data_IF_195925000933
#
_entry.id   IF_195925000933
#
_cell.length_a   1.000
_cell.length_b   1.000
_cell.length_c   1.000
_cell.angle_alpha   90.00
_cell.angle_beta   90.00
_cell.angle_gamma   90.00
#
_symmetry.space_group_name_H-M   'P 1'
#
loop_
_entity.id
_entity.type
_entity.pdbx_description
1 polymer ?
2 polymer ?
3 water ?
#
# COMPACT_ATOMS: atom_id res chain seq x y z
N UNK A 5 48.67 8.40 -12.95
CA UNK A 5 47.45 8.03 -12.21
C UNK A 5 46.51 9.23 -12.05
N UNK A 6 45.26 9.10 -12.52
CA UNK A 6 44.29 10.20 -12.46
C UNK A 6 43.02 9.86 -11.68
N UNK A 7 42.43 10.90 -11.08
CA UNK A 7 41.16 10.80 -10.39
C UNK A 7 40.30 11.87 -10.99
N UNK A 8 39.02 11.55 -11.26
CA UNK A 8 38.10 12.51 -11.86
C UNK A 8 36.69 12.20 -11.38
N UNK A 9 35.74 13.09 -11.72
CA UNK A 9 34.34 12.88 -11.38
C UNK A 9 33.59 12.36 -12.60
N UNK A 10 32.78 11.32 -12.39
CA UNK A 10 31.96 10.76 -13.46
C UNK A 10 30.87 11.78 -13.89
N UNK A 11 30.38 11.64 -15.13
CA UNK A 11 29.30 12.47 -15.66
C UNK A 11 28.00 11.66 -15.68
N UNK A 12 28.11 10.35 -15.33
CA UNK A 12 26.98 9.41 -15.28
C UNK A 12 26.08 9.84 -14.12
N UNK A 13 24.82 10.10 -14.43
CA UNK A 13 23.84 10.51 -13.42
C UNK A 13 22.91 9.33 -13.09
N UNK A 14 23.17 8.61 -11.97
CA UNK A 14 22.35 7.48 -11.54
C UNK A 14 21.72 7.79 -10.19
N UNK A 15 21.35 6.73 -9.47
CA UNK A 15 20.77 6.88 -8.14
C UNK A 15 21.02 5.61 -7.34
N UNK A 16 21.81 5.70 -6.23
CA UNK A 16 22.10 4.48 -5.44
C UNK A 16 20.89 3.89 -4.70
N UNK A 17 19.78 4.65 -4.55
CA UNK A 17 18.55 4.26 -3.84
C UNK A 17 17.54 3.52 -4.67
N UNK A 18 17.83 3.24 -5.95
CA UNK A 18 16.94 2.59 -6.92
C UNK A 18 16.34 1.26 -6.42
N UNK A 19 17.15 0.25 -6.12
CA UNK A 19 16.59 -1.03 -5.65
C UNK A 19 15.81 -0.87 -4.32
N UNK A 20 16.34 -0.07 -3.36
CA UNK A 20 15.71 0.15 -2.06
C UNK A 20 14.30 0.82 -2.16
N UNK A 21 14.17 1.83 -3.03
CA UNK A 21 12.97 2.67 -3.19
C UNK A 21 11.84 2.10 -4.06
N UNK A 22 12.07 0.99 -4.73
CA UNK A 22 11.10 0.35 -5.63
C UNK A 22 9.77 0.00 -4.98
N UNK A 23 9.78 -0.45 -3.74
CA UNK A 23 8.56 -0.81 -3.03
C UNK A 23 7.69 0.41 -2.69
N UNK A 24 8.27 1.63 -2.72
CA UNK A 24 7.63 2.89 -2.43
C UNK A 24 7.10 3.58 -3.69
N UNK A 25 7.28 2.94 -4.86
CA UNK A 25 6.72 3.45 -6.11
C UNK A 25 5.34 2.81 -6.21
N UNK A 26 4.42 3.30 -5.38
CA UNK A 26 3.05 2.81 -5.25
C UNK A 26 2.30 2.70 -6.62
N UNK A 27 2.51 3.65 -7.52
CA UNK A 27 1.90 3.65 -8.85
C UNK A 27 2.40 2.46 -9.70
N UNK A 28 3.67 2.13 -9.62
CA UNK A 28 4.24 0.99 -10.33
C UNK A 28 3.93 -0.36 -9.63
N UNK A 29 4.08 -0.46 -8.30
CA UNK A 29 4.01 -1.71 -7.57
C UNK A 29 2.57 -2.13 -7.11
N UNK A 30 1.74 -1.19 -6.66
CA UNK A 30 0.36 -1.44 -6.23
C UNK A 30 -0.55 -1.30 -7.43
N UNK A 31 -0.41 -0.18 -8.18
CA UNK A 31 -1.07 0.20 -9.44
C UNK A 31 -2.58 0.33 -9.37
N UNK A 32 -3.11 0.72 -8.19
CA UNK A 32 -4.56 0.88 -8.04
C UNK A 32 -4.83 1.74 -6.83
N UNK A 33 -6.10 2.02 -6.54
CA UNK A 33 -6.50 2.83 -5.39
C UNK A 33 -6.02 2.25 -4.09
N UNK A 34 -5.89 3.09 -3.09
CA UNK A 34 -5.44 2.67 -1.77
C UNK A 34 -6.60 2.81 -0.81
N UNK A 35 -7.09 4.03 -0.62
CA UNK A 35 -8.17 4.31 0.32
C UNK A 35 -9.39 3.54 -0.17
N UNK A 36 -9.74 3.72 -1.46
CA UNK A 36 -10.79 2.99 -2.15
C UNK A 36 -10.12 2.35 -3.38
N UNK A 37 -10.09 1.02 -3.42
CA UNK A 37 -9.53 0.27 -4.52
C UNK A 37 -10.65 -0.45 -5.28
N UNK A 38 -10.87 -0.02 -6.53
CA UNK A 38 -11.90 -0.54 -7.45
C UNK A 38 -11.31 -0.43 -8.88
N UNK A 39 -10.07 -0.88 -9.03
CA UNK A 39 -9.28 -0.75 -10.25
C UNK A 39 -9.51 -1.75 -11.36
N UNK A 40 -10.28 -2.79 -11.11
CA UNK A 40 -10.55 -3.81 -12.14
C UNK A 40 -12.03 -3.92 -12.45
N UNK A 41 -12.36 -3.92 -13.74
CA UNK A 41 -13.73 -4.09 -14.22
C UNK A 41 -13.95 -5.57 -14.49
N UNK A 42 -15.17 -6.03 -14.25
CA UNK A 42 -15.55 -7.43 -14.47
C UNK A 42 -16.98 -7.51 -15.01
N UNK A 43 -17.15 -8.19 -16.14
CA UNK A 43 -18.46 -8.40 -16.74
C UNK A 43 -19.03 -9.75 -16.26
N UNK A 44 -20.18 -9.69 -15.54
CA UNK A 44 -20.91 -10.86 -14.99
C UNK A 44 -22.37 -10.75 -15.49
N UNK A 45 -22.84 -11.76 -16.28
CA UNK A 45 -24.21 -11.78 -16.85
C UNK A 45 -24.49 -10.52 -17.69
N UNK A 46 -23.50 -10.17 -18.56
CA UNK A 46 -23.49 -9.02 -19.48
C UNK A 46 -23.60 -7.65 -18.76
N UNK A 47 -23.39 -7.63 -17.42
CA UNK A 47 -23.41 -6.44 -16.56
C UNK A 47 -21.97 -6.17 -16.08
N UNK A 48 -21.61 -4.89 -15.94
CA UNK A 48 -20.26 -4.46 -15.53
C UNK A 48 -20.17 -4.14 -14.05
N UNK A 49 -19.16 -4.72 -13.38
CA UNK A 49 -18.88 -4.55 -11.94
C UNK A 49 -17.42 -4.13 -11.68
N UNK A 50 -17.20 -3.43 -10.57
CA UNK A 50 -15.90 -2.93 -10.15
C UNK A 50 -15.39 -3.74 -8.95
N UNK A 51 -14.13 -4.21 -9.03
CA UNK A 51 -13.49 -4.97 -7.96
C UNK A 51 -12.12 -4.41 -7.61
N UNK A 52 -11.66 -4.55 -6.32
CA UNK A 52 -10.30 -4.11 -5.96
C UNK A 52 -9.26 -4.87 -6.80
N UNK A 53 -8.17 -4.18 -7.22
CA UNK A 53 -7.11 -4.74 -8.07
C UNK A 53 -5.66 -4.50 -7.61
N UNK A 54 -5.46 -3.70 -6.56
CA UNK A 54 -4.13 -3.39 -6.03
C UNK A 54 -3.22 -4.58 -5.87
N UNK A 55 -1.93 -4.45 -6.25
CA UNK A 55 -1.00 -5.59 -6.11
C UNK A 55 -0.31 -5.67 -4.73
N UNK A 56 -0.58 -4.70 -3.84
CA UNK A 56 0.03 -4.68 -2.51
C UNK A 56 -1.00 -4.83 -1.41
N UNK A 57 -0.63 -5.36 -0.21
CA UNK A 57 -1.58 -5.36 0.91
C UNK A 57 -1.72 -3.97 1.51
N UNK A 58 -2.90 -3.67 2.06
CA UNK A 58 -3.15 -2.39 2.73
C UNK A 58 -3.27 -2.72 4.24
N UNK A 59 -2.21 -2.43 4.99
CA UNK A 59 -2.13 -2.70 6.42
C UNK A 59 -2.94 -1.73 7.26
N UNK A 60 -3.76 -2.27 8.15
CA UNK A 60 -4.49 -1.47 9.11
C UNK A 60 -5.79 -0.87 8.62
N UNK A 61 -6.19 -1.22 7.40
CA UNK A 61 -7.40 -0.67 6.79
C UNK A 61 -8.61 -1.52 7.12
N UNK A 62 -9.70 -0.86 7.45
CA UNK A 62 -10.99 -1.51 7.68
C UNK A 62 -12.14 -0.65 7.20
N UNK A 63 -13.36 -1.18 7.23
CA UNK A 63 -14.53 -0.40 6.77
C UNK A 63 -15.36 -0.02 7.97
N UNK A 64 -15.57 1.30 8.17
CA UNK A 64 -16.39 1.80 9.27
C UNK A 64 -17.85 1.96 8.77
N UNK A 65 -18.78 1.23 9.39
CA UNK A 65 -20.22 1.28 9.08
C UNK A 65 -20.82 2.36 10.00
N UNK A 66 -21.33 3.46 9.40
CA UNK A 66 -21.88 4.61 10.11
C UNK A 66 -23.09 4.26 10.98
N UNK A 67 -23.00 4.63 12.29
CA UNK A 67 -24.03 4.46 13.33
C UNK A 67 -24.48 2.99 13.47
N UNK A 68 -23.49 2.09 13.41
CA UNK A 68 -23.63 0.65 13.59
C UNK A 68 -22.53 0.18 14.54
N UNK A 69 -22.86 -0.82 15.36
CA UNK A 69 -21.92 -1.41 16.32
C UNK A 69 -21.43 -2.78 15.79
N UNK A 70 -21.94 -3.18 14.60
CA UNK A 70 -21.57 -4.41 13.92
C UNK A 70 -20.27 -4.13 13.18
N UNK A 71 -19.26 -5.00 13.39
CA UNK A 71 -17.98 -4.93 12.68
C UNK A 71 -18.21 -5.31 11.21
N UNK A 72 -17.49 -4.69 10.27
CA UNK A 72 -17.58 -5.03 8.84
C UNK A 72 -17.13 -6.48 8.59
N UNK A 73 -16.39 -7.09 9.54
CA UNK A 73 -15.91 -8.48 9.46
C UNK A 73 -17.01 -9.54 9.73
N UNK A 74 -18.19 -9.09 10.22
CA UNK A 74 -19.32 -9.99 10.44
C UNK A 74 -19.92 -10.36 9.06
N UNK A 75 -20.51 -11.57 8.88
CA UNK A 75 -21.09 -11.90 7.56
C UNK A 75 -22.17 -10.92 7.11
N UNK A 76 -22.40 -10.82 5.79
CA UNK A 76 -23.46 -9.98 5.27
C UNK A 76 -24.80 -10.55 5.77
N UNK A 77 -25.80 -9.69 5.96
CA UNK A 77 -27.15 -10.12 6.35
C UNK A 77 -27.74 -10.97 5.23
N UNK A 78 -28.34 -12.11 5.59
CA UNK A 78 -28.96 -13.02 4.62
C UNK A 78 -30.43 -13.31 4.99
N UNK A 79 -31.28 -13.26 3.96
CA UNK A 79 -32.72 -13.54 3.99
C UNK A 79 -33.54 -12.96 5.11
N UNK A 80 -33.59 -13.68 6.26
CA UNK A 80 -34.38 -13.32 7.46
C UNK A 80 -33.75 -12.21 8.31
N UNK A 81 -32.53 -11.76 7.95
CA UNK A 81 -31.78 -10.71 8.66
C UNK A 81 -31.88 -9.40 7.88
N UNK A 82 -31.83 -8.27 8.60
CA UNK A 82 -31.87 -6.93 7.99
C UNK A 82 -30.44 -6.50 7.62
N UNK A 83 -30.29 -5.82 6.45
CA UNK A 83 -29.02 -5.31 5.89
C UNK A 83 -28.08 -4.75 6.98
N UNK A 84 -28.62 -3.82 7.81
CA UNK A 84 -27.91 -3.13 8.87
C UNK A 84 -27.50 -4.00 10.07
N UNK A 85 -27.92 -5.26 10.12
CA UNK A 85 -27.59 -6.18 11.22
C UNK A 85 -26.37 -7.06 10.91
N UNK A 86 -25.87 -6.95 9.68
CA UNK A 86 -24.70 -7.70 9.22
C UNK A 86 -23.54 -6.80 8.84
N UNK A 87 -22.44 -7.43 8.45
CA UNK A 87 -21.22 -6.77 8.00
C UNK A 87 -21.05 -6.88 6.51
N UNK A 88 -19.82 -7.17 6.07
CA UNK A 88 -19.41 -7.23 4.67
C UNK A 88 -18.88 -8.60 4.28
N UNK A 89 -18.56 -9.46 5.28
CA UNK A 89 -17.90 -10.72 5.05
C UNK A 89 -18.77 -11.79 4.40
N UNK A 90 -18.13 -12.83 3.89
CA UNK A 90 -18.80 -13.95 3.24
C UNK A 90 -19.75 -14.66 4.21
N UNK A 91 -20.99 -15.00 3.77
CA UNK A 91 -21.94 -15.65 4.69
C UNK A 91 -21.74 -17.16 4.79
N UNK A 92 -22.48 -17.82 5.70
CA UNK A 92 -22.39 -19.28 5.91
C UNK A 92 -22.71 -20.04 4.60
N UNK A 93 -21.93 -21.10 4.35
CA UNK A 93 -22.01 -21.91 3.13
C UNK A 93 -21.93 -23.42 3.47
N UNK A 94 -22.22 -24.31 2.47
CA UNK A 94 -22.21 -25.78 2.66
C UNK A 94 -20.84 -26.30 3.10
N UNK A 95 -19.78 -25.57 2.69
CA UNK A 95 -18.39 -25.80 3.08
C UNK A 95 -17.98 -24.49 3.82
N UNK A 96 -17.35 -24.58 5.00
CA UNK A 96 -16.98 -23.37 5.74
C UNK A 96 -15.68 -22.75 5.22
N UNK A 97 -15.78 -22.02 4.10
CA UNK A 97 -14.65 -21.37 3.43
C UNK A 97 -14.30 -20.02 4.09
N UNK A 98 -15.24 -19.42 4.85
CA UNK A 98 -14.99 -18.15 5.53
C UNK A 98 -15.90 -17.96 6.77
N UNK A 99 -15.39 -17.44 7.93
CA UNK A 99 -13.98 -17.12 8.24
C UNK A 99 -13.14 -18.37 8.35
N UNK A 100 -11.83 -18.27 8.13
CA UNK A 100 -11.00 -19.44 8.30
C UNK A 100 -9.72 -19.16 9.04
N UNK A 101 -9.45 -19.88 10.12
CA UNK A 101 -8.24 -19.70 10.88
C UNK A 101 -7.05 -20.21 10.06
N UNK A 102 -5.83 -19.80 10.45
CA UNK A 102 -4.61 -20.24 9.76
C UNK A 102 -4.46 -21.75 9.85
N UNK A 103 -4.72 -22.34 11.04
CA UNK A 103 -4.67 -23.80 11.25
C UNK A 103 -5.58 -24.54 10.21
N UNK A 104 -6.82 -24.00 9.95
CA UNK A 104 -7.80 -24.50 8.97
C UNK A 104 -7.33 -24.38 7.54
N UNK A 105 -6.66 -23.25 7.19
CA UNK A 105 -6.12 -23.06 5.84
C UNK A 105 -4.98 -24.04 5.63
N UNK A 106 -4.18 -24.26 6.68
CA UNK A 106 -3.05 -25.19 6.67
C UNK A 106 -3.54 -26.61 6.52
N UNK A 107 -4.69 -26.95 7.14
CA UNK A 107 -5.25 -28.30 6.98
C UNK A 107 -5.81 -28.49 5.57
N UNK A 108 -6.65 -27.55 5.11
CA UNK A 108 -7.26 -27.56 3.80
C UNK A 108 -6.24 -27.76 2.66
N UNK A 109 -5.05 -27.13 2.74
CA UNK A 109 -4.03 -27.16 1.69
C UNK A 109 -2.77 -27.93 2.04
N UNK A 110 -2.89 -28.91 2.96
CA UNK A 110 -1.78 -29.75 3.47
C UNK A 110 -1.04 -30.61 2.41
N UNK A 111 -1.70 -30.92 1.28
CA UNK A 111 -1.12 -31.75 0.21
C UNK A 111 -0.65 -30.92 -0.98
N UNK A 112 -1.07 -29.63 -1.01
CA UNK A 112 -0.67 -28.71 -2.07
C UNK A 112 0.74 -28.21 -1.79
N UNK A 113 1.74 -28.78 -2.49
CA UNK A 113 3.16 -28.48 -2.34
C UNK A 113 3.44 -27.00 -2.55
N UNK A 114 2.95 -26.43 -3.66
CA UNK A 114 3.17 -25.02 -4.00
C UNK A 114 2.61 -24.06 -2.96
N UNK A 115 1.47 -24.39 -2.39
CA UNK A 115 0.82 -23.55 -1.40
C UNK A 115 1.51 -23.57 -0.04
N UNK A 116 2.39 -24.59 0.19
CA UNK A 116 3.17 -24.73 1.41
C UNK A 116 4.30 -23.70 1.46
N UNK A 117 4.58 -23.07 0.31
CA UNK A 117 5.60 -22.03 0.12
C UNK A 117 5.03 -20.64 0.47
N UNK A 118 3.68 -20.50 0.57
CA UNK A 118 3.04 -19.20 0.83
C UNK A 118 3.16 -18.74 2.27
N UNK A 119 3.24 -17.40 2.46
CA UNK A 119 3.24 -16.80 3.78
C UNK A 119 1.77 -16.61 4.15
N UNK A 120 1.45 -16.45 5.43
CA UNK A 120 0.10 -16.40 5.95
C UNK A 120 -0.83 -15.48 5.16
N UNK A 121 -0.39 -14.24 4.88
CA UNK A 121 -1.14 -13.28 4.10
C UNK A 121 -1.36 -13.78 2.66
N UNK A 122 -0.29 -14.28 1.99
CA UNK A 122 -0.40 -14.79 0.58
C UNK A 122 -1.34 -16.01 0.50
N UNK A 123 -1.32 -16.86 1.56
CA UNK A 123 -2.15 -18.06 1.71
C UNK A 123 -3.62 -17.66 1.84
N UNK A 124 -3.93 -16.66 2.69
CA UNK A 124 -5.30 -16.16 2.87
C UNK A 124 -5.77 -15.59 1.54
N UNK A 125 -4.92 -14.79 0.87
CA UNK A 125 -5.27 -14.13 -0.37
C UNK A 125 -5.57 -15.17 -1.47
N UNK A 126 -4.69 -16.18 -1.67
CA UNK A 126 -4.83 -17.24 -2.67
C UNK A 126 -6.09 -18.04 -2.42
N UNK A 127 -6.38 -18.33 -1.13
CA UNK A 127 -7.58 -19.06 -0.74
C UNK A 127 -8.81 -18.34 -1.23
N UNK A 128 -8.99 -17.06 -0.80
CA UNK A 128 -10.15 -16.23 -1.16
C UNK A 128 -10.28 -16.01 -2.65
N UNK A 129 -9.14 -15.82 -3.35
CA UNK A 129 -9.06 -15.53 -4.79
C UNK A 129 -9.30 -16.77 -5.69
N UNK A 130 -9.31 -17.98 -5.10
CA UNK A 130 -9.53 -19.25 -5.82
C UNK A 130 -11.01 -19.51 -6.19
N UNK A 131 -11.95 -18.81 -5.53
CA UNK A 131 -13.38 -19.01 -5.70
C UNK A 131 -13.99 -18.26 -6.87
N UNK A 132 -14.36 -19.02 -7.91
CA UNK A 132 -14.97 -18.54 -9.17
C UNK A 132 -16.47 -18.77 -9.07
N UNK A 133 -17.28 -17.88 -9.62
CA UNK A 133 -18.73 -18.11 -9.62
C UNK A 133 -19.08 -19.34 -10.51
N UNK A 134 -20.06 -20.16 -10.06
CA UNK A 134 -20.46 -21.39 -10.73
C UNK A 134 -21.36 -21.16 -11.95
N UNK A 135 -21.39 -22.18 -12.80
CA UNK A 135 -22.19 -22.19 -14.03
C UNK A 135 -21.53 -21.30 -15.05
N UNK A 136 -22.27 -20.30 -15.57
CA UNK A 136 -21.66 -19.37 -16.51
C UNK A 136 -20.92 -18.28 -15.74
N UNK A 137 -19.59 -18.44 -15.73
CA UNK A 137 -18.62 -17.57 -15.09
C UNK A 137 -18.10 -16.64 -16.18
N UNK A 138 -17.08 -17.09 -16.97
CA UNK A 138 -16.40 -16.33 -18.06
C UNK A 138 -15.68 -15.10 -17.49
N UNK A 139 -16.03 -14.73 -16.23
CA UNK A 139 -15.58 -13.59 -15.45
C UNK A 139 -14.28 -13.78 -14.67
N UNK A 140 -13.59 -12.66 -14.54
CA UNK A 140 -12.35 -12.43 -13.82
C UNK A 140 -12.68 -11.99 -12.37
N UNK A 141 -14.01 -11.78 -12.06
CA UNK A 141 -14.56 -11.37 -10.76
C UNK A 141 -14.19 -12.34 -9.66
N UNK A 142 -13.50 -11.83 -8.63
CA UNK A 142 -13.13 -12.57 -7.43
C UNK A 142 -13.46 -11.69 -6.25
N UNK A 143 -13.59 -12.28 -5.06
CA UNK A 143 -13.88 -11.59 -3.80
C UNK A 143 -12.60 -11.15 -3.15
N UNK A 144 -12.56 -9.99 -2.48
CA UNK A 144 -11.34 -9.60 -1.77
C UNK A 144 -11.32 -10.32 -0.43
N UNK A 145 -10.21 -10.21 0.33
CA UNK A 145 -10.11 -10.78 1.66
C UNK A 145 -9.58 -9.79 2.66
N UNK A 146 -9.74 -10.12 3.95
CA UNK A 146 -9.17 -9.42 5.09
C UNK A 146 -8.52 -10.46 5.98
N UNK A 147 -7.19 -10.36 6.12
CA UNK A 147 -6.48 -11.28 7.00
C UNK A 147 -6.25 -10.57 8.34
N UNK A 148 -6.67 -11.20 9.46
CA UNK A 148 -6.48 -10.65 10.81
C UNK A 148 -5.24 -11.30 11.33
N UNK A 149 -4.16 -10.55 11.40
CA UNK A 149 -2.86 -11.08 11.81
C UNK A 149 -2.79 -11.40 13.35
N UNK A 150 -3.60 -10.72 14.18
CA UNK A 150 -3.62 -10.96 15.63
C UNK A 150 -4.41 -12.27 15.90
N UNK A 151 -5.62 -12.37 15.35
CA UNK A 151 -6.51 -13.53 15.43
C UNK A 151 -6.14 -14.65 14.47
N UNK A 152 -5.17 -14.43 13.54
CA UNK A 152 -4.69 -15.41 12.55
C UNK A 152 -5.87 -16.03 11.79
N UNK A 153 -6.77 -15.15 11.34
CA UNK A 153 -8.02 -15.49 10.67
C UNK A 153 -8.17 -14.79 9.32
N UNK A 154 -8.52 -15.57 8.29
CA UNK A 154 -8.77 -15.12 6.92
C UNK A 154 -10.25 -14.92 6.72
N UNK A 155 -10.67 -13.72 6.32
CA UNK A 155 -12.07 -13.38 6.07
C UNK A 155 -12.26 -13.00 4.60
N UNK A 156 -13.07 -13.75 3.87
CA UNK A 156 -13.39 -13.39 2.49
C UNK A 156 -14.47 -12.30 2.60
N UNK A 157 -14.40 -11.27 1.74
CA UNK A 157 -15.43 -10.24 1.78
C UNK A 157 -16.45 -10.46 0.66
N UNK A 158 -17.76 -10.53 1.02
CA UNK A 158 -18.84 -10.66 0.07
C UNK A 158 -18.95 -9.36 -0.71
N UNK A 159 -18.90 -8.20 0.03
CA UNK A 159 -18.94 -6.85 -0.54
C UNK A 159 -17.54 -6.34 -0.86
N UNK A 160 -17.36 -5.82 -2.09
CA UNK A 160 -16.14 -5.22 -2.61
C UNK A 160 -16.22 -3.70 -2.45
N UNK A 161 -17.44 -3.20 -2.14
CA UNK A 161 -17.68 -1.79 -1.89
C UNK A 161 -16.89 -1.34 -0.63
N UNK A 162 -16.41 -0.10 -0.64
CA UNK A 162 -15.59 0.45 0.45
C UNK A 162 -16.12 1.76 0.99
N UNK A 163 -16.86 2.52 0.17
CA UNK A 163 -17.41 3.81 0.59
C UNK A 163 -18.80 4.03 -0.01
N UNK A 164 -19.73 4.53 0.82
CA UNK A 164 -21.10 4.89 0.47
C UNK A 164 -21.55 6.07 1.36
N UNK A 165 -21.76 7.22 0.70
CA UNK A 165 -22.19 8.47 1.32
C UNK A 165 -23.33 9.05 0.48
N UNK A 166 -23.98 10.09 1.00
CA UNK A 166 -25.08 10.75 0.31
C UNK A 166 -26.42 10.24 0.76
N UNK A 167 -27.22 11.11 1.44
CA UNK A 167 -28.55 10.69 1.95
C UNK A 167 -29.44 9.93 0.97
N UNK A 168 -29.38 10.26 -0.33
CA UNK A 168 -30.19 9.56 -1.34
C UNK A 168 -29.72 8.11 -1.63
N UNK A 169 -28.42 7.82 -1.34
CA UNK A 169 -27.81 6.51 -1.59
C UNK A 169 -27.72 5.64 -0.35
N UNK A 170 -27.71 6.25 0.85
CA UNK A 170 -27.64 5.51 2.11
C UNK A 170 -28.32 6.23 3.24
N UNK A 171 -28.65 5.49 4.31
CA UNK A 171 -29.28 6.04 5.51
C UNK A 171 -28.40 5.88 6.76
N UNK A 172 -27.84 6.98 7.32
CA UNK A 172 -27.04 6.84 8.56
C UNK A 172 -27.94 6.62 9.80
N UNK A 173 -29.26 6.94 9.66
CA UNK A 173 -30.33 6.82 10.64
C UNK A 173 -30.51 5.35 11.07
N UNK A 174 -29.99 4.99 12.28
CA UNK A 174 -30.03 3.65 12.87
C UNK A 174 -31.45 3.15 13.20
N UNK A 175 -32.44 4.08 13.15
CA UNK A 175 -33.86 3.81 13.38
C UNK A 175 -34.57 3.42 12.07
N UNK A 176 -33.81 3.37 10.95
CA UNK A 176 -34.26 2.98 9.61
C UNK A 176 -33.51 1.69 9.20
N UNK A 177 -33.67 0.63 10.03
CA UNK A 177 -33.04 -0.70 9.97
C UNK A 177 -33.15 -1.47 8.64
N UNK A 178 -34.16 -1.16 7.82
CA UNK A 178 -34.42 -1.85 6.55
C UNK A 178 -33.57 -1.36 5.38
N UNK A 179 -33.24 -0.05 5.35
CA UNK A 179 -32.47 0.58 4.27
C UNK A 179 -30.94 0.27 4.28
N UNK A 180 -30.22 0.79 3.27
CA UNK A 180 -28.78 0.62 3.03
C UNK A 180 -27.97 1.53 3.98
N UNK A 181 -26.88 0.97 4.54
CA UNK A 181 -25.99 1.66 5.46
C UNK A 181 -24.98 2.61 4.77
N UNK A 182 -24.48 3.60 5.51
CA UNK A 182 -23.42 4.49 5.05
C UNK A 182 -22.12 3.92 5.60
N UNK A 183 -21.08 3.92 4.78
CA UNK A 183 -19.79 3.37 5.17
C UNK A 183 -18.63 4.10 4.51
N UNK A 184 -17.43 4.00 5.11
CA UNK A 184 -16.21 4.62 4.63
C UNK A 184 -14.99 3.80 5.01
N UNK A 185 -13.90 3.81 4.20
CA UNK A 185 -12.69 3.09 4.63
C UNK A 185 -11.95 3.95 5.66
N UNK A 186 -11.20 3.31 6.57
CA UNK A 186 -10.44 4.04 7.60
C UNK A 186 -9.39 3.16 8.26
N UNK A 187 -8.52 3.80 9.05
CA UNK A 187 -7.51 3.15 9.87
C UNK A 187 -7.67 3.65 11.30
N UNK A 188 -7.76 2.71 12.25
CA UNK A 188 -7.88 3.02 13.68
C UNK A 188 -7.36 1.84 14.45
N UNK A 189 -7.20 1.96 15.77
CA UNK A 189 -6.67 0.89 16.58
C UNK A 189 -7.36 -0.47 16.36
N UNK A 190 -8.72 -0.48 16.27
CA UNK A 190 -9.47 -1.73 16.08
C UNK A 190 -9.13 -2.46 14.77
N UNK A 191 -8.58 -1.74 13.77
CA UNK A 191 -8.22 -2.33 12.45
C UNK A 191 -6.73 -2.53 12.26
N UNK A 192 -5.94 -2.22 13.28
CA UNK A 192 -4.49 -2.16 13.15
C UNK A 192 -3.82 -3.45 12.78
N UNK A 193 -4.40 -4.62 13.17
CA UNK A 193 -3.83 -5.92 12.83
C UNK A 193 -4.43 -6.53 11.56
N UNK A 194 -5.34 -5.80 10.91
CA UNK A 194 -6.01 -6.24 9.70
C UNK A 194 -5.18 -5.94 8.46
N UNK A 195 -5.33 -6.76 7.41
CA UNK A 195 -4.66 -6.65 6.13
C UNK A 195 -5.70 -6.78 5.01
N UNK A 196 -6.04 -5.65 4.36
CA UNK A 196 -7.01 -5.60 3.29
C UNK A 196 -6.33 -6.10 2.00
N UNK A 197 -6.91 -7.17 1.41
CA UNK A 197 -6.32 -7.83 0.26
C UNK A 197 -7.19 -7.95 -0.98
N UNK A 198 -6.76 -7.37 -2.09
CA UNK A 198 -7.49 -7.57 -3.33
C UNK A 198 -7.07 -8.93 -3.89
N UNK A 199 -7.80 -9.44 -4.88
CA UNK A 199 -7.49 -10.71 -5.53
C UNK A 199 -6.10 -10.77 -6.18
N UNK A 200 -5.48 -9.60 -6.43
CA UNK A 200 -4.21 -9.42 -7.17
C UNK A 200 -2.94 -9.23 -6.37
N UNK A 201 -2.99 -9.28 -5.04
CA UNK A 201 -1.85 -9.03 -4.19
C UNK A 201 -0.71 -10.03 -4.45
N UNK A 202 0.52 -9.48 -4.63
CA UNK A 202 1.78 -10.23 -4.84
C UNK A 202 2.04 -11.20 -3.67
N UNK A 203 2.38 -12.45 -4.01
CA UNK A 203 2.71 -13.44 -2.98
C UNK A 203 4.00 -13.03 -2.28
N UNK A 204 4.85 -12.26 -2.98
CA UNK A 204 6.13 -11.75 -2.48
C UNK A 204 5.96 -10.27 -2.07
N UNK A 205 4.84 -9.93 -1.41
CA UNK A 205 4.54 -8.58 -0.97
C UNK A 205 5.57 -8.13 0.06
N UNK A 206 6.19 -9.08 0.75
CA UNK A 206 7.20 -8.79 1.77
C UNK A 206 8.48 -8.17 1.16
N UNK A 207 8.77 -8.48 -0.10
CA UNK A 207 9.96 -7.95 -0.79
C UNK A 207 9.63 -6.78 -1.68
N UNK A 208 8.36 -6.68 -2.13
CA UNK A 208 8.00 -5.69 -3.14
C UNK A 208 7.04 -4.59 -2.71
N UNK A 209 6.48 -4.68 -1.50
CA UNK A 209 5.46 -3.74 -1.04
C UNK A 209 5.82 -3.09 0.26
N UNK A 210 5.27 -1.91 0.62
CA UNK A 210 5.60 -1.34 1.93
C UNK A 210 4.92 -2.10 3.07
N UNK A 211 5.48 -2.05 4.28
CA UNK A 211 4.86 -2.58 5.48
C UNK A 211 5.31 -1.72 6.65
N UNK A 212 6.58 -1.85 7.04
CA UNK A 212 7.15 -1.13 8.17
C UNK A 212 7.43 0.31 7.79
N UNK A 213 7.25 1.19 8.77
CA UNK A 213 7.58 2.60 8.66
C UNK A 213 9.10 2.76 8.84
N UNK A 214 9.69 3.75 8.18
CA UNK A 214 11.15 3.96 8.24
C UNK A 214 11.50 5.06 9.27
N UNK A 215 12.06 4.63 10.40
CA UNK A 215 12.50 5.51 11.47
C UNK A 215 13.82 6.15 11.10
N UNK A 216 14.15 7.30 11.70
CA UNK A 216 15.39 8.04 11.42
C UNK A 216 15.51 8.45 9.95
N UNK A 217 14.35 8.64 9.34
CA UNK A 217 14.23 8.87 7.92
C UNK A 217 13.05 9.69 7.55
N UNK A 218 13.20 10.41 6.44
CA UNK A 218 12.11 11.14 5.78
C UNK A 218 12.29 10.94 4.30
N UNK A 219 11.18 10.80 3.58
CA UNK A 219 11.23 10.67 2.14
C UNK A 219 11.82 11.94 1.49
N UNK A 220 12.60 11.76 0.45
CA UNK A 220 13.20 12.85 -0.31
C UNK A 220 13.30 12.55 -1.79
N UNK A 221 13.96 13.46 -2.54
CA UNK A 221 14.21 13.40 -3.99
C UNK A 221 15.71 13.43 -4.30
N UNK A 222 16.17 12.47 -5.11
CA UNK A 222 17.60 12.39 -5.40
C UNK A 222 17.91 13.41 -6.45
N UNK A 223 18.74 14.38 -6.05
CA UNK A 223 19.14 15.49 -6.91
C UNK A 223 20.65 15.47 -7.13
N UNK A 224 21.10 14.81 -8.19
CA UNK A 224 22.51 14.74 -8.58
C UNK A 224 23.52 14.53 -7.40
N UNK A 225 23.47 13.38 -6.73
CA UNK A 225 24.45 13.08 -5.69
C UNK A 225 24.09 13.33 -4.24
N UNK A 226 22.86 13.83 -3.97
CA UNK A 226 22.38 13.98 -2.60
C UNK A 226 20.86 13.88 -2.53
N UNK A 227 20.34 13.41 -1.39
CA UNK A 227 18.90 13.28 -1.19
C UNK A 227 18.38 14.60 -0.65
N UNK A 228 17.52 15.27 -1.43
CA UNK A 228 17.01 16.59 -1.04
C UNK A 228 15.55 16.55 -0.61
N UNK A 229 15.14 17.59 0.13
CA UNK A 229 13.78 17.81 0.61
C UNK A 229 12.77 17.97 -0.54
N UNK A 230 11.56 17.47 -0.33
CA UNK A 230 10.49 17.62 -1.31
C UNK A 230 9.94 19.02 -1.11
N UNK A 231 10.05 19.93 -2.12
CA UNK A 231 9.62 21.32 -1.91
C UNK A 231 8.11 21.52 -1.68
N UNK A 232 7.25 20.88 -2.46
CA UNK A 232 5.79 21.04 -2.33
C UNK A 232 5.17 19.90 -1.56
N UNK A 233 4.81 20.15 -0.31
CA UNK A 233 4.15 19.19 0.58
C UNK A 233 2.94 19.88 1.24
N UNK A 234 2.03 19.10 1.83
CA UNK A 234 0.90 19.63 2.59
C UNK A 234 1.13 19.26 4.07
N UNK A 235 1.40 20.25 4.91
CA UNK A 235 1.63 20.07 6.34
C UNK A 235 0.30 19.98 7.08
N UNK A 236 0.16 19.00 7.99
CA UNK A 236 -1.00 18.75 8.86
C UNK A 236 -0.57 18.44 10.31
N UNK A 237 -1.42 18.75 11.26
CA UNK A 237 -1.16 18.47 12.67
C UNK A 237 -1.44 16.99 12.89
N UNK A 238 -0.47 16.26 13.48
CA UNK A 238 -0.58 14.84 13.80
C UNK A 238 0.10 14.61 15.14
N UNK A 239 -0.66 14.19 16.16
CA UNK A 239 -0.15 13.92 17.50
C UNK A 239 0.88 12.79 17.50
N UNK A 240 0.66 11.76 16.68
CA UNK A 240 1.57 10.62 16.63
C UNK A 240 1.64 10.00 15.24
N UNK A 241 2.51 8.99 15.06
CA UNK A 241 2.68 8.25 13.83
C UNK A 241 1.37 7.66 13.33
N UNK A 242 0.55 7.10 14.25
CA UNK A 242 -0.75 6.49 13.88
C UNK A 242 -1.63 7.51 13.18
N UNK A 243 -1.71 8.73 13.74
CA UNK A 243 -2.45 9.90 13.19
C UNK A 243 -1.90 10.29 11.81
N UNK A 244 -0.55 10.39 11.66
CA UNK A 244 0.03 10.71 10.37
C UNK A 244 -0.30 9.67 9.33
N UNK A 245 -0.21 8.40 9.72
CA UNK A 245 -0.51 7.26 8.84
C UNK A 245 -2.01 7.24 8.46
N UNK A 246 -2.91 7.66 9.38
CA UNK A 246 -4.36 7.73 9.14
C UNK A 246 -4.65 8.88 8.17
N UNK A 247 -3.96 10.06 8.37
CA UNK A 247 -4.11 11.22 7.51
C UNK A 247 -3.69 10.85 6.05
N UNK A 248 -2.44 10.37 5.84
CA UNK A 248 -1.97 9.98 4.49
C UNK A 248 -2.91 8.94 3.85
N UNK A 249 -3.43 7.97 4.62
CA UNK A 249 -4.33 6.97 4.06
C UNK A 249 -5.62 7.68 3.57
N UNK A 250 -6.16 8.58 4.40
CA UNK A 250 -7.36 9.33 4.05
C UNK A 250 -7.20 10.13 2.78
N UNK A 251 -6.00 10.70 2.54
CA UNK A 251 -5.69 11.53 1.36
C UNK A 251 -5.19 10.76 0.14
N UNK A 252 -4.94 9.45 0.29
CA UNK A 252 -4.34 8.59 -0.73
C UNK A 252 -5.21 8.32 -1.96
N UNK A 253 -4.57 7.66 -2.95
CA UNK A 253 -5.17 7.29 -4.24
C UNK A 253 -6.54 6.64 -4.04
N UNK A 254 -7.62 7.24 -4.62
CA UNK A 254 -9.00 6.76 -4.50
C UNK A 254 -9.64 6.40 -5.86
N UNK A 255 -10.30 5.22 -5.96
CA UNK A 255 -11.00 4.76 -7.15
C UNK A 255 -12.50 5.00 -7.00
N UNK A 256 -12.87 5.76 -5.96
CA UNK A 256 -14.25 6.09 -5.64
C UNK A 256 -14.80 7.08 -6.65
N UNK A 257 -16.05 6.86 -7.17
CA UNK A 257 -16.62 7.83 -8.11
C UNK A 257 -16.74 9.25 -7.54
N UNK A 258 -16.63 10.27 -8.41
CA UNK A 258 -16.72 11.70 -8.05
C UNK A 258 -18.01 12.33 -8.60
N UNK A 297 -13.01 6.32 -13.30
CA UNK A 297 -12.62 6.65 -11.92
C UNK A 297 -11.47 5.72 -11.44
N UNK A 298 -10.44 5.51 -12.27
CA UNK A 298 -9.32 4.65 -11.87
C UNK A 298 -8.07 5.49 -11.56
N UNK A 299 -7.64 5.51 -10.28
CA UNK A 299 -6.49 6.34 -9.90
C UNK A 299 -5.20 5.74 -10.43
N UNK A 300 -5.09 4.40 -10.53
CA UNK A 300 -3.88 3.68 -10.96
C UNK A 300 -2.72 3.81 -9.93
N UNK A 301 -3.09 4.24 -8.71
CA UNK A 301 -2.16 4.39 -7.59
C UNK A 301 -1.61 5.79 -7.41
N UNK A 302 -2.13 6.74 -8.20
CA UNK A 302 -1.69 8.12 -8.18
C UNK A 302 -2.45 8.81 -7.11
N UNK A 303 -1.75 9.53 -6.28
CA UNK A 303 -2.38 10.23 -5.18
C UNK A 303 -1.39 10.58 -4.10
N UNK A 304 -1.91 11.16 -3.00
CA UNK A 304 -1.14 11.60 -1.87
C UNK A 304 -0.91 10.37 -1.01
N UNK A 305 0.05 9.52 -1.42
CA UNK A 305 0.34 8.21 -0.85
C UNK A 305 1.43 8.16 0.17
N UNK A 306 2.24 9.22 0.29
CA UNK A 306 3.43 9.21 1.14
C UNK A 306 3.40 10.35 2.13
N UNK A 307 4.04 10.17 3.28
CA UNK A 307 4.08 11.21 4.31
C UNK A 307 5.31 11.10 5.16
N UNK A 308 5.81 12.26 5.58
CA UNK A 308 6.93 12.43 6.49
C UNK A 308 6.39 12.90 7.85
N UNK A 309 6.72 12.15 8.91
CA UNK A 309 6.25 12.52 10.24
C UNK A 309 7.38 13.06 11.10
N UNK A 310 7.20 14.29 11.56
CA UNK A 310 8.10 14.97 12.47
C UNK A 310 7.60 14.63 13.86
N UNK A 311 8.27 13.68 14.52
CA UNK A 311 7.87 13.23 15.86
C UNK A 311 8.15 14.27 17.00
N UNK A 312 8.97 15.30 16.73
CA UNK A 312 9.29 16.35 17.72
C UNK A 312 8.25 17.47 17.60
N UNK A 313 8.04 17.97 16.37
CA UNK A 313 7.09 19.04 16.07
C UNK A 313 5.65 18.56 16.00
N UNK A 314 5.41 17.24 15.95
CA UNK A 314 4.08 16.65 15.85
C UNK A 314 3.39 17.15 14.55
N UNK A 315 4.07 16.98 13.43
CA UNK A 315 3.55 17.42 12.12
C UNK A 315 3.71 16.35 11.05
N UNK A 316 2.70 16.21 10.19
CA UNK A 316 2.60 15.24 9.10
C UNK A 316 2.68 15.98 7.76
N UNK A 317 3.70 15.68 6.92
CA UNK A 317 3.85 16.32 5.59
C UNK A 317 3.53 15.29 4.49
N UNK A 318 2.36 15.43 3.88
CA UNK A 318 1.85 14.54 2.83
C UNK A 318 2.22 15.11 1.45
N UNK A 319 2.43 14.21 0.47
CA UNK A 319 2.84 14.59 -0.87
C UNK A 319 2.39 13.56 -1.89
N UNK A 320 2.28 13.96 -3.18
CA UNK A 320 1.76 13.07 -4.21
C UNK A 320 2.76 12.70 -5.28
N UNK A 321 4.01 12.99 -5.06
CA UNK A 321 5.08 12.64 -6.01
C UNK A 321 5.91 11.48 -5.38
N UNK A 322 6.23 10.40 -6.16
CA UNK A 322 6.98 9.29 -5.58
C UNK A 322 8.34 9.70 -5.04
N UNK A 323 8.73 9.24 -3.85
CA UNK A 323 10.07 9.59 -3.34
C UNK A 323 11.14 8.75 -4.06
N UNK A 324 12.39 9.25 -4.17
CA UNK A 324 13.44 8.48 -4.86
C UNK A 324 14.64 8.21 -3.96
N UNK A 325 14.55 8.63 -2.69
CA UNK A 325 15.61 8.39 -1.72
C UNK A 325 15.09 8.70 -0.34
N UNK A 326 15.93 8.49 0.67
CA UNK A 326 15.63 8.83 2.06
C UNK A 326 16.65 9.80 2.56
N UNK A 327 16.21 10.68 3.44
CA UNK A 327 17.07 11.63 4.16
C UNK A 327 17.18 11.05 5.53
N UNK A 328 18.39 10.91 6.04
CA UNK A 328 18.63 10.40 7.36
C UNK A 328 18.45 11.54 8.37
N UNK A 329 17.29 11.60 9.03
CA UNK A 329 16.98 12.61 10.04
C UNK A 329 16.39 11.93 11.28
N UNK A 330 17.06 12.06 12.47
CA UNK A 330 16.65 11.40 13.73
C UNK A 330 15.22 11.75 14.20
N UNK A 331 14.69 12.90 13.78
CA UNK A 331 13.36 13.39 14.18
C UNK A 331 12.20 12.91 13.32
N UNK A 332 12.49 12.20 12.19
CA UNK A 332 11.42 11.76 11.29
C UNK A 332 11.19 10.25 11.15
N UNK A 333 9.93 9.92 10.80
CA UNK A 333 9.46 8.59 10.39
C UNK A 333 8.83 8.76 8.97
N UNK A 334 9.27 7.95 7.97
CA UNK A 334 8.71 7.97 6.62
C UNK A 334 7.59 6.93 6.57
N UNK A 335 6.37 7.36 6.23
CA UNK A 335 5.23 6.42 6.14
C UNK A 335 4.53 6.45 4.79
N UNK A 336 3.74 5.41 4.49
CA UNK A 336 2.88 5.40 3.29
C UNK A 336 1.44 5.06 3.71
N UNK A 337 0.52 5.23 2.78
CA UNK A 337 -0.91 4.93 2.97
C UNK A 337 -1.11 3.41 3.04
N UNK A 338 -0.14 2.61 2.54
CA UNK A 338 -0.18 1.12 2.52
C UNK A 338 0.42 0.51 3.80
N UNK A 339 1.33 1.23 4.42
CA UNK A 339 2.16 0.89 5.56
C UNK A 339 1.35 0.62 6.81
N UNK A 340 1.94 -0.22 7.68
CA UNK A 340 1.40 -0.59 8.99
C UNK A 340 1.23 0.65 9.83
N UNK A 341 0.11 0.79 10.57
CA UNK A 341 -0.06 2.00 11.39
C UNK A 341 0.99 2.20 12.50
N UNK A 342 1.70 1.14 12.95
CA UNK A 342 2.59 1.28 14.12
C UNK A 342 4.05 0.77 13.94
N UNK A 343 4.27 -0.28 13.16
CA UNK A 343 5.60 -0.85 12.99
C UNK A 343 6.64 0.13 12.49
N UNK A 344 7.80 0.18 13.18
CA UNK A 344 8.91 1.04 12.82
C UNK A 344 10.21 0.27 12.75
N UNK A 345 10.92 0.41 11.63
CA UNK A 345 12.30 -0.07 11.47
C UNK A 345 13.22 1.16 11.60
N UNK A 346 14.00 1.25 12.70
CA UNK A 346 14.93 2.34 13.04
C UNK A 346 16.32 2.24 12.37
N UNK A 347 16.62 1.09 11.73
CA UNK A 347 17.93 0.87 11.09
C UNK A 347 18.00 1.47 9.70
N UNK A 348 18.52 2.70 9.61
CA UNK A 348 18.72 3.43 8.35
C UNK A 348 19.84 2.69 7.60
N UNK A 349 19.72 2.45 6.28
CA UNK A 349 20.81 1.78 5.56
C UNK A 349 22.02 2.72 5.34
N UNK A 350 22.80 2.94 6.43
CA UNK A 350 23.97 3.83 6.53
C UNK A 350 25.03 3.64 5.44
N UNK A 351 25.25 2.39 5.02
CA UNK A 351 26.33 2.04 4.08
C UNK A 351 26.02 2.24 2.60
N UNK A 352 24.75 2.55 2.24
CA UNK A 352 24.32 2.73 0.85
C UNK A 352 25.35 3.51 -0.04
N UNK A 353 25.84 4.66 0.48
CA UNK A 353 26.74 5.54 -0.29
C UNK A 353 28.16 4.97 -0.43
N UNK A 354 28.75 4.59 0.70
CA UNK A 354 30.09 4.02 0.81
C UNK A 354 30.23 2.73 -0.02
N UNK A 355 29.19 1.87 0.02
CA UNK A 355 29.14 0.62 -0.76
C UNK A 355 29.25 0.93 -2.21
N UNK A 356 28.48 1.90 -2.69
CA UNK A 356 28.45 2.29 -4.09
C UNK A 356 29.75 2.96 -4.52
N UNK A 357 30.32 3.83 -3.69
CA UNK A 357 31.61 4.42 -4.03
C UNK A 357 32.68 3.31 -4.15
N UNK A 358 32.81 2.47 -3.10
CA UNK A 358 33.78 1.37 -3.09
C UNK A 358 33.60 0.39 -4.23
N UNK A 359 32.32 0.10 -4.58
CA UNK A 359 31.94 -0.82 -5.66
C UNK A 359 32.51 -0.33 -6.98
N UNK A 360 32.28 0.96 -7.30
CA UNK A 360 32.78 1.63 -8.50
C UNK A 360 34.32 1.66 -8.54
N UNK A 361 34.99 1.98 -7.40
CA UNK A 361 36.46 2.01 -7.28
C UNK A 361 37.07 0.61 -7.62
N UNK A 362 36.27 -0.49 -7.49
CA UNK A 362 36.68 -1.82 -7.95
C UNK A 362 36.30 -1.93 -9.45
N UNK A 363 37.24 -1.43 -10.30
CA UNK A 363 37.21 -1.34 -11.77
C UNK A 363 38.64 -1.35 -12.33
N UNK A 376 46.34 4.44 -14.76
CA UNK A 376 45.37 4.20 -13.70
C UNK A 376 44.31 5.34 -13.59
N UNK A 377 43.16 5.16 -14.27
CA UNK A 377 42.08 6.14 -14.26
C UNK A 377 40.99 5.78 -13.28
N UNK A 378 40.78 6.61 -12.28
CA UNK A 378 39.69 6.41 -11.32
C UNK A 378 38.62 7.45 -11.66
N UNK A 379 37.40 6.98 -11.90
CA UNK A 379 36.23 7.80 -12.17
C UNK A 379 35.27 7.69 -10.96
N UNK A 380 35.25 8.71 -10.08
CA UNK A 380 34.42 8.70 -8.88
C UNK A 380 32.93 8.95 -9.21
N UNK A 381 31.96 8.27 -8.55
CA UNK A 381 30.55 8.50 -8.90
C UNK A 381 30.02 9.80 -8.33
N UNK A 382 28.87 10.23 -8.85
CA UNK A 382 28.25 11.47 -8.46
C UNK A 382 27.49 11.19 -7.18
N UNK A 383 28.25 10.93 -6.10
CA UNK A 383 27.69 10.67 -4.77
C UNK A 383 28.40 11.62 -3.86
N UNK A 384 27.65 12.59 -3.32
CA UNK A 384 28.26 13.70 -2.58
C UNK A 384 27.95 13.69 -1.11
N UNK A 385 27.53 12.52 -0.65
CA UNK A 385 27.20 12.25 0.74
C UNK A 385 27.79 10.87 1.07
N UNK A 386 28.29 10.74 2.30
CA UNK A 386 28.88 9.51 2.83
C UNK A 386 29.20 9.61 4.33
N UNK A 387 29.39 8.43 4.98
CA UNK A 387 29.81 8.36 6.39
C UNK A 387 31.37 8.35 6.48
N UNK A 388 32.06 8.13 5.32
CA UNK A 388 33.52 8.20 5.16
C UNK A 388 33.74 9.56 4.44
N UNK A 389 33.99 10.66 5.20
CA UNK A 389 34.06 12.01 4.63
C UNK A 389 35.13 12.20 3.56
N UNK A 390 36.26 11.51 3.70
CA UNK A 390 37.38 11.58 2.76
C UNK A 390 37.07 10.94 1.41
N UNK A 391 36.22 9.90 1.39
CA UNK A 391 35.85 9.15 0.18
C UNK A 391 35.16 10.01 -0.89
N UNK A 392 34.38 11.03 -0.45
CA UNK A 392 33.67 11.99 -1.33
C UNK A 392 34.67 12.79 -2.19
N UNK A 393 35.92 13.01 -1.70
CA UNK A 393 36.96 13.79 -2.37
C UNK A 393 36.41 15.20 -2.66
N UNK A 394 35.90 15.85 -1.61
CA UNK A 394 35.28 17.16 -1.61
C UNK A 394 36.33 18.28 -1.67
N UNK A 395 36.16 19.31 -2.56
CA UNK A 395 37.15 20.41 -2.61
C UNK A 395 37.14 21.29 -1.38
N UNK A 396 36.02 21.40 -0.68
CA UNK A 396 36.01 22.17 0.55
C UNK A 396 35.81 21.18 1.69
N UNK A 397 35.66 21.65 2.93
CA UNK A 397 35.40 20.72 4.02
C UNK A 397 33.94 20.24 3.94
N UNK A 398 33.69 18.88 3.94
CA UNK A 398 32.30 18.41 3.93
C UNK A 398 31.62 18.83 5.24
N UNK A 399 30.34 19.13 5.15
CA UNK A 399 29.51 19.50 6.29
C UNK A 399 29.08 18.22 7.03
N UNK A 400 29.19 18.23 8.37
CA UNK A 400 28.74 17.16 9.24
C UNK A 400 27.23 17.40 9.48
N UNK A 401 26.38 16.44 9.08
CA UNK A 401 24.91 16.51 9.24
C UNK A 401 24.57 16.09 10.69
N UNK A 402 24.22 17.07 11.53
CA UNK A 402 23.96 16.79 12.95
C UNK A 402 22.76 15.85 13.20
N UNK A 403 21.67 15.98 12.41
CA UNK A 403 20.48 15.12 12.59
C UNK A 403 20.64 13.72 12.01
N UNK A 404 21.80 13.44 11.43
CA UNK A 404 22.09 12.16 10.82
C UNK A 404 22.64 11.17 11.84
N UNK A 405 21.88 10.07 12.07
CA UNK A 405 22.25 8.96 12.98
C UNK A 405 23.45 8.20 12.40
N UNK A 406 23.64 8.21 11.06
CA UNK A 406 24.72 7.55 10.31
C UNK A 406 26.01 8.38 10.33
N UNK A 407 25.94 9.58 10.96
CA UNK A 407 27.06 10.53 10.99
C UNK A 407 27.56 10.84 9.55
N UNK A 408 26.60 11.15 8.69
CA UNK A 408 26.88 11.53 7.30
C UNK A 408 27.50 12.89 7.23
N UNK A 409 28.37 13.05 6.21
CA UNK A 409 29.04 14.27 5.77
C UNK A 409 28.56 14.55 4.33
N UNK A 410 28.28 15.84 4.00
CA UNK A 410 27.81 16.24 2.66
C UNK A 410 28.77 17.26 2.03
N UNK A 411 29.15 17.01 0.79
CA UNK A 411 29.95 17.94 0.04
C UNK A 411 29.00 18.84 -0.76
N UNK A 412 28.75 20.05 -0.23
CA UNK A 412 27.85 21.01 -0.83
C UNK A 412 28.53 21.76 -1.97
N UNK A 413 29.85 21.85 -1.91
CA UNK A 413 30.61 22.64 -2.86
C UNK A 413 31.03 21.86 -4.10
N UNK A 414 30.05 21.39 -4.86
CA UNK A 414 30.30 20.61 -6.07
C UNK A 414 29.39 21.11 -7.19
N UNK A 415 29.78 20.90 -8.44
CA UNK A 415 28.98 21.32 -9.62
C UNK A 415 27.67 20.44 -9.69
N UNK A 416 26.48 21.04 -9.43
CA UNK A 416 25.20 20.33 -9.50
C UNK A 416 24.63 20.46 -10.92
N UNK A 417 24.23 19.33 -11.52
CA UNK A 417 23.73 19.24 -12.88
C UNK A 417 22.21 19.05 -12.96
N UNK A 418 21.54 19.01 -11.80
CA UNK A 418 20.09 18.84 -11.76
C UNK A 418 19.55 19.67 -10.64
N UNK A 419 18.22 19.93 -10.64
CA UNK A 419 17.53 20.76 -9.61
C UNK A 419 16.05 20.38 -9.54
N UNK A 420 15.32 20.90 -8.55
CA UNK A 420 13.90 20.58 -8.41
C UNK A 420 13.07 21.78 -8.84
N UNK A 421 12.07 21.57 -9.69
CA UNK A 421 11.19 22.65 -10.12
C UNK A 421 9.86 22.66 -9.34
N UNK A 422 8.98 23.61 -9.66
CA UNK A 422 7.73 23.95 -8.97
C UNK A 422 6.76 22.81 -8.67
N UNK A 423 6.79 21.79 -9.51
CA UNK A 423 5.92 20.62 -9.41
C UNK A 423 6.60 19.40 -8.77
N UNK A 424 7.73 19.59 -8.01
CA UNK A 424 8.55 18.54 -7.39
C UNK A 424 9.25 17.65 -8.46
N UNK A 425 9.40 18.18 -9.67
CA UNK A 425 10.06 17.45 -10.74
C UNK A 425 11.56 17.75 -10.70
N UNK A 426 12.36 16.69 -10.74
CA UNK A 426 13.81 16.80 -10.80
C UNK A 426 14.16 16.91 -12.27
N UNK A 427 14.76 18.04 -12.68
CA UNK A 427 15.15 18.26 -14.08
C UNK A 427 16.64 18.56 -14.17
N UNK A 428 17.25 18.22 -15.31
CA UNK A 428 18.65 18.52 -15.61
C UNK A 428 18.78 20.04 -15.85
N UNK A 429 19.81 20.70 -15.28
CA UNK A 429 20.03 22.13 -15.50
C UNK A 429 20.25 22.41 -16.98
N UNK A 430 19.85 23.63 -17.45
CA UNK A 430 19.95 24.03 -18.86
C UNK A 430 21.38 23.90 -19.39
N UNK A 431 22.39 24.29 -18.59
CA UNK A 431 23.81 24.20 -18.98
C UNK A 431 24.25 22.79 -19.36
N UNK A 432 23.50 21.76 -18.91
CA UNK A 432 23.89 20.36 -19.09
C UNK A 432 22.95 19.56 -19.96
N UNK A 433 21.75 20.11 -20.27
CA UNK A 433 20.68 19.45 -21.05
C UNK A 433 21.15 18.87 -22.39
N UNK A 434 22.05 19.57 -23.06
CA UNK A 434 22.61 19.22 -24.36
C UNK A 434 23.55 18.02 -24.27
N UNK A 435 24.40 17.97 -23.20
CA UNK A 435 25.34 16.85 -22.95
C UNK A 435 24.55 15.54 -22.72
N UNK A 436 23.45 15.63 -21.95
CA UNK A 436 22.57 14.49 -21.67
C UNK A 436 21.50 14.40 -22.74
N UNK B 4 -28.88 2.31 -9.50
CA UNK B 4 -28.03 1.16 -9.79
C UNK B 4 -26.71 1.54 -10.47
N UNK B 5 -26.64 2.76 -11.08
CA UNK B 5 -25.39 3.23 -11.68
C UNK B 5 -24.45 3.61 -10.54
N UNK B 6 -24.99 4.18 -9.46
CA UNK B 6 -24.25 4.50 -8.24
C UNK B 6 -23.74 3.21 -7.63
N UNK B 7 -24.64 2.21 -7.46
CA UNK B 7 -24.35 0.89 -6.90
C UNK B 7 -23.13 0.25 -7.58
N UNK B 8 -23.15 0.19 -8.93
CA UNK B 8 -22.10 -0.33 -9.82
C UNK B 8 -20.80 0.44 -9.61
N UNK B 9 -20.90 1.77 -9.58
CA UNK B 9 -19.78 2.69 -9.42
C UNK B 9 -19.05 2.54 -8.08
N UNK B 10 -19.79 2.32 -6.98
CA UNK B 10 -19.20 2.16 -5.64
C UNK B 10 -18.72 0.72 -5.34
N UNK B 11 -18.98 -0.24 -6.21
CA UNK B 11 -18.48 -1.61 -6.04
C UNK B 11 -19.45 -2.70 -5.63
N UNK B 12 -20.77 -2.42 -5.65
CA UNK B 12 -21.77 -3.45 -5.36
C UNK B 12 -21.70 -4.52 -6.48
N UNK B 13 -21.79 -5.79 -6.10
CA UNK B 13 -21.62 -6.90 -7.04
C UNK B 13 -22.87 -7.65 -7.48
N UNK B 14 -22.69 -8.71 -8.30
CA UNK B 14 -23.86 -9.47 -8.78
C UNK B 14 -24.42 -10.41 -7.71
N UNK B 15 -25.70 -10.82 -7.88
CA UNK B 15 -26.34 -11.79 -6.99
C UNK B 15 -25.62 -13.10 -7.23
N UNK B 16 -25.15 -13.70 -6.15
CA UNK B 16 -24.38 -14.94 -6.25
C UNK B 16 -24.88 -15.96 -5.26
N UNK B 17 -24.53 -17.21 -5.50
CA UNK B 17 -24.89 -18.29 -4.59
C UNK B 17 -23.86 -19.37 -4.69
N UNK B 18 -23.55 -19.86 -5.90
CA UNK B 18 -22.60 -20.97 -6.02
C UNK B 18 -21.26 -20.58 -6.62
N UNK B 19 -20.23 -21.18 -6.07
CA UNK B 19 -18.86 -20.95 -6.41
C UNK B 19 -18.17 -22.26 -6.61
N UNK B 20 -16.97 -22.20 -7.20
CA UNK B 20 -16.12 -23.37 -7.41
C UNK B 20 -14.68 -22.99 -7.00
N UNK B 21 -13.99 -23.84 -6.21
CA UNK B 21 -12.59 -23.56 -5.96
C UNK B 21 -11.81 -24.16 -7.11
N UNK B 22 -10.79 -23.45 -7.56
CA UNK B 22 -9.92 -23.82 -8.66
C UNK B 22 -8.68 -24.55 -8.14
N UNK B 23 -8.49 -24.55 -6.83
CA UNK B 23 -7.37 -25.29 -6.24
C UNK B 23 -7.82 -26.76 -6.07
N UNK B 24 -7.10 -27.73 -6.65
CA UNK B 24 -7.50 -29.15 -6.50
C UNK B 24 -7.57 -29.60 -5.03
N UNK B 25 -8.57 -30.40 -4.60
CA UNK B 25 -9.68 -30.96 -5.39
C UNK B 25 -10.83 -29.96 -5.55
N UNK B 26 -11.32 -29.76 -6.78
CA UNK B 26 -12.43 -28.81 -6.98
C UNK B 26 -13.70 -29.29 -6.26
N UNK B 27 -14.47 -28.33 -5.72
CA UNK B 27 -15.72 -28.63 -4.99
C UNK B 27 -16.67 -27.45 -5.05
N UNK B 28 -17.95 -27.71 -5.32
CA UNK B 28 -18.96 -26.66 -5.39
C UNK B 28 -19.35 -26.22 -3.97
N UNK B 29 -19.26 -24.92 -3.72
CA UNK B 29 -19.62 -24.32 -2.44
C UNK B 29 -20.77 -23.37 -2.73
N UNK B 30 -21.86 -23.52 -2.03
CA UNK B 30 -23.01 -22.66 -2.24
C UNK B 30 -23.38 -21.97 -0.95
N UNK B 31 -23.76 -20.69 -1.05
CA UNK B 31 -24.23 -19.88 0.06
C UNK B 31 -25.62 -20.44 0.50
N UNK B 32 -25.73 -20.80 1.80
CA UNK B 32 -26.93 -21.37 2.45
C UNK B 32 -28.20 -20.51 2.29
N UNK B 33 -28.16 -19.21 2.68
CA UNK B 33 -29.30 -18.29 2.52
C UNK B 33 -28.94 -17.12 1.59
N UNK B 34 -29.88 -16.70 0.73
CA UNK B 34 -29.69 -15.60 -0.22
C UNK B 34 -29.43 -14.29 0.50
N UNK B 35 -28.47 -13.48 0.00
CA UNK B 35 -28.00 -12.22 0.59
C UNK B 35 -29.03 -11.09 0.46
N UNK B 36 -29.40 -10.49 1.61
CA UNK B 36 -30.35 -9.37 1.72
C UNK B 36 -29.75 -8.09 1.15
#
# INVERSE_FOLDING_TARGET
EASIPTVERSTRMSNPWKAFMEKYDIERTHSSGVRVDLGEDAEVENAKYRIPAGRCPVFGKGIVIENSDVSFLRPVATGDEKLKDGGFAFPNANDHISPMTLANLKERYKDNVEMMKLNDIALCRTHAASFVMAGDQNSNYRHPAVYDEKEKTCHMLYLSAQENMGPRYCSPDAQNRDAVFCFKPDKDESFENLVYLSKNVRNDWDKKCPRKNLGNAKFGLWVDGNCEEIPYVKEVEAEDLRECNRIVFGASASDQPTQYEEEMTDYQKIQQGFRQNNREMIKSAFLPVGAFNSDNFKSKGRGFNWANFDSVKKKCYIFNTKPTCLINDKNFIATTALSHPQEVDLEFPCSIYKDEIEREIKKQSRNMNLYSVDGERIVLPRIFISNDKESIKCPCEPERISQSTCNFYVCNCVEKRAEIKENNQVVIKEEFRDYYENGEEKSNKQMLLLEQKLISEEDLNSAVDHHHHHH
MDISQHATDIGMGPATSCYTSTIPPPKQVCIQQAVKATL
#
